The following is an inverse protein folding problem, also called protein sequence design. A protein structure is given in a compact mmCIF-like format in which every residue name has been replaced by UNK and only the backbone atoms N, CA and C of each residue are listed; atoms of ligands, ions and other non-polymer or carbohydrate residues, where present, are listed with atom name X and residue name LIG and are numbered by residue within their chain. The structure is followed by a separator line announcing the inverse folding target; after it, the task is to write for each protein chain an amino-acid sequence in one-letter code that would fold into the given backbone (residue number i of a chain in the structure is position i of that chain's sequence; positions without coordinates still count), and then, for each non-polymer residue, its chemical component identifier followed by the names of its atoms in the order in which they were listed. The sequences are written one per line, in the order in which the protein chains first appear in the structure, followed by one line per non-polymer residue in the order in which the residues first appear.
data_IF_466587959856
#
_entry.id   IF_466587959856
#
_cell.length_a   1.000
_cell.length_b   1.000
_cell.length_c   1.000
_cell.angle_alpha   90.00
_cell.angle_beta   90.00
_cell.angle_gamma   90.00
#
_symmetry.space_group_name_H-M   'P 1'
#
loop_
_entity.id
_entity.type
_entity.pdbx_description
1 polymer ?
#
# COMPACT_ATOMS: atom_id res chain seq x y z
N UNK A 1 33.00 -17.51 -34.35
CA UNK A 1 32.35 -16.42 -33.95
C UNK A 1 31.38 -16.19 -33.29
N UNK A 2 30.01 -16.50 -33.83
CA UNK A 2 29.03 -16.53 -33.45
C UNK A 2 28.40 -17.15 -32.83
N UNK A 3 29.08 -18.53 -31.91
CA UNK A 3 28.75 -19.24 -31.27
C UNK A 3 29.37 -18.62 -29.69
N UNK A 4 30.02 -17.65 -29.51
CA UNK A 4 30.74 -16.94 -28.31
C UNK A 4 29.77 -16.00 -28.23
N UNK A 5 28.60 -15.65 -28.78
CA UNK A 5 27.68 -14.51 -28.18
C UNK A 5 26.47 -15.16 -27.76
N UNK A 6 26.12 -16.76 -28.55
CA UNK A 6 25.12 -17.26 -27.81
C UNK A 6 25.59 -17.68 -25.84
N UNK A 7 26.51 -18.23 -25.87
CA UNK A 7 26.64 -18.32 -24.19
C UNK A 7 26.82 -17.15 -23.72
N UNK A 8 27.14 -15.68 -24.00
CA UNK A 8 27.11 -14.87 -23.16
C UNK A 8 25.67 -13.98 -22.95
N UNK A 9 24.65 -14.39 -23.76
CA UNK A 9 23.25 -14.18 -23.58
C UNK A 9 22.53 -15.00 -22.74
N UNK A 10 22.51 -16.45 -23.52
CA UNK A 10 22.17 -17.20 -22.03
C UNK A 10 22.67 -16.84 -20.25
N UNK A 11 23.82 -16.20 -20.66
CA UNK A 11 24.47 -16.30 -18.64
C UNK A 11 23.57 -14.81 -18.70
N UNK A 12 23.19 -13.96 -19.18
CA UNK A 12 22.83 -12.74 -18.92
C UNK A 12 21.40 -12.88 -18.78
N UNK A 13 20.82 -13.78 -19.41
CA UNK A 13 19.14 -14.30 -18.78
C UNK A 13 19.17 -15.07 -18.11
N UNK A 14 19.98 -15.41 -17.63
CA UNK A 14 20.24 -16.05 -15.97
C UNK A 14 20.48 -15.94 -14.94
N UNK A 15 21.53 -14.70 -15.22
CA UNK A 15 21.74 -13.88 -14.03
C UNK A 15 20.29 -12.52 -13.76
N UNK A 16 19.58 -12.02 -14.79
CA UNK A 16 18.05 -11.32 -14.27
C UNK A 16 17.22 -11.68 -13.71
N UNK A 17 17.13 -13.34 -13.20
CA UNK A 17 16.16 -13.84 -12.95
C UNK A 17 16.69 -14.13 -10.74
N UNK A 18 17.56 -13.60 -10.56
CA UNK A 18 18.15 -13.97 -8.96
C UNK A 18 17.87 -12.88 -8.30
N UNK A 19 17.07 -11.52 -8.33
CA UNK A 19 16.86 -10.69 -7.15
C UNK A 19 15.34 -11.34 -6.45
N UNK A 20 16.02 -11.84 -5.36
CA UNK A 20 15.00 -12.33 -4.12
C UNK A 20 14.94 -10.73 -3.79
N UNK A 21 13.13 -11.29 -3.55
CA UNK A 21 12.74 -10.56 -3.36
C UNK A 21 12.89 -9.19 -1.81
N UNK A 22 13.30 -8.31 -2.24
CA UNK A 22 14.10 -7.33 -0.58
C UNK A 22 12.39 -6.78 -0.57
N UNK A 23 12.47 -6.10 0.87
CA UNK A 23 11.85 -5.28 1.51
C UNK A 23 12.50 -4.05 1.10
N UNK A 24 11.94 -3.60 0.79
CA UNK A 24 12.74 -2.38 0.93
C UNK A 24 12.14 -0.66 2.16
N UNK A 25 13.11 -0.53 3.32
CA UNK A 25 12.85 -0.05 4.04
C UNK A 25 12.98 1.95 3.55
N UNK A 26 11.80 2.63 3.78
CA UNK A 26 11.65 3.45 3.44
C UNK A 26 11.82 4.74 4.54
N UNK A 27 12.83 4.67 5.04
CA UNK A 27 13.14 5.73 6.65
C UNK A 27 12.28 7.24 6.14
N UNK A 28 11.10 7.79 6.86
CA UNK A 28 11.01 8.86 7.84
C UNK A 28 11.01 8.86 8.92
N UNK A 29 11.11 9.31 10.15
CA UNK A 29 11.44 9.38 11.44
C UNK A 29 9.41 9.35 11.83
N UNK A 30 9.99 7.89 12.93
CA UNK A 30 8.89 6.89 13.69
C UNK A 30 8.09 6.23 12.77
N UNK A 31 7.92 6.47 11.91
CA UNK A 31 7.30 4.72 11.08
C UNK A 31 7.37 4.83 9.77
N UNK A 32 8.13 3.51 9.24
CA UNK A 32 8.12 3.35 8.00
C UNK A 32 7.32 2.85 7.25
N UNK A 33 7.22 3.21 6.22
CA UNK A 33 5.48 2.93 5.76
C UNK A 33 6.66 1.36 4.85
N UNK A 34 6.17 0.11 5.18
CA UNK A 34 6.70 -1.06 4.48
C UNK A 34 6.46 -1.42 2.96
N UNK A 35 7.05 -0.84 2.19
CA UNK A 35 7.20 -1.15 0.76
C UNK A 35 7.94 -2.69 0.57
N UNK A 36 7.14 -3.64 -0.12
CA UNK A 36 7.29 -5.16 -0.46
C UNK A 36 7.37 -4.53 -1.60
N UNK A 37 8.39 -5.76 -2.37
CA UNK A 37 8.55 -6.46 -3.42
C UNK A 37 7.82 -7.76 -3.74
N UNK A 38 6.53 -7.43 -4.41
CA UNK A 38 5.99 -8.52 -4.48
C UNK A 38 6.09 -9.17 -6.05
N UNK A 39 6.48 -11.02 -6.41
CA UNK A 39 6.57 -11.19 -7.49
C UNK A 39 4.99 -11.95 -8.09
N UNK A 40 4.89 -12.07 -8.91
CA UNK A 40 3.37 -13.35 -9.87
C UNK A 40 3.18 -14.21 -8.71
N UNK A 41 2.22 -14.15 -8.28
CA UNK A 41 1.21 -15.06 -7.44
C UNK A 41 1.80 -15.10 -6.02
N UNK A 42 3.20 -14.51 -5.71
CA UNK A 42 3.40 -14.00 -4.31
C UNK A 42 2.64 -13.42 -3.39
N UNK A 43 2.62 -13.57 -2.17
CA UNK A 43 1.94 -13.02 -1.26
C UNK A 43 2.77 -12.60 0.40
N UNK A 44 2.36 -11.08 0.49
CA UNK A 44 3.25 -11.12 1.65
C UNK A 44 2.00 -10.27 2.83
N UNK A 45 2.76 -10.17 3.55
CA UNK A 45 1.67 -9.91 5.19
C UNK A 45 2.29 -9.63 6.22
N UNK A 46 1.50 -8.10 6.28
CA UNK A 46 1.83 -7.58 7.68
C UNK A 46 1.05 -8.26 8.87
N UNK A 47 1.17 -8.05 10.37
CA UNK A 47 0.74 -8.56 11.54
C UNK A 47 1.11 -7.88 12.23
N UNK A 48 -0.23 -7.49 13.18
CA UNK A 48 -0.23 -6.02 14.51
C UNK A 48 -1.36 -6.79 15.43
N UNK A 49 -1.15 -6.63 16.37
CA UNK A 49 -1.91 -6.89 17.96
C UNK A 49 -2.86 -5.75 17.69
N UNK A 50 -4.46 -5.89 18.39
CA UNK A 50 -5.32 -5.07 18.41
C UNK A 50 -5.89 -5.67 19.94
N UNK A 51 -6.54 -4.72 20.35
CA UNK A 51 -7.44 -4.59 21.60
C UNK A 51 -8.66 -4.71 21.06
N UNK A 52 -9.71 -5.11 21.72
CA UNK A 52 -11.11 -4.71 21.56
C UNK A 52 -11.87 -3.74 21.50
N UNK A 53 -12.77 -3.47 20.69
CA UNK A 53 -13.76 -1.96 20.92
C UNK A 53 -12.43 -0.92 20.12
N UNK A 54 -11.39 -1.33 20.30
CA UNK A 54 -10.23 -0.25 18.84
C UNK A 54 -10.77 -0.40 17.57
N UNK A 55 -10.89 0.81 16.68
CA UNK A 55 -10.44 0.78 15.86
C UNK A 55 -9.42 1.17 15.09
N UNK A 56 -9.32 -0.23 13.61
CA UNK A 56 -8.62 -0.23 13.04
C UNK A 56 -8.50 0.13 11.66
N UNK A 57 -7.44 1.14 10.93
CA UNK A 57 -7.58 1.22 9.30
C UNK A 57 -6.44 0.76 9.04
N UNK A 58 -6.33 -0.03 8.11
CA UNK A 58 -5.40 -0.71 6.95
C UNK A 58 -5.53 0.48 5.70
N UNK A 59 -4.21 0.64 5.08
CA UNK A 59 -4.03 1.01 3.98
C UNK A 59 -3.48 0.45 3.38
N UNK A 60 -3.64 0.21 1.69
CA UNK A 60 -2.98 -0.79 0.96
C UNK A 60 -2.50 0.47 -0.34
N UNK A 61 -1.29 0.71 -1.19
CA UNK A 61 -1.20 1.49 -2.08
C UNK A 61 -0.45 0.36 -2.96
N UNK A 62 -0.93 0.03 -4.63
CA UNK A 62 -0.19 -0.45 -5.36
C UNK A 62 0.36 -0.30 -6.45
N UNK A 63 1.82 -0.55 -6.81
CA UNK A 63 2.36 0.23 -7.85
C UNK A 63 2.56 -0.90 -8.83
N UNK A 64 2.22 -0.78 -10.23
CA UNK A 64 2.69 -2.14 -10.88
C UNK A 64 4.22 -2.01 -11.16
N UNK A 65 5.68 -2.59 -11.20
CA UNK A 65 7.03 -2.68 -11.23
C UNK A 65 7.15 -2.88 -12.93
N UNK A 66 6.25 -3.54 -13.46
CA UNK A 66 6.80 -4.02 -15.11
C UNK A 66 4.79 -3.77 -15.78
N UNK A 67 4.60 -4.24 -16.76
CA UNK A 67 3.92 -3.96 -17.89
C UNK A 67 1.79 -4.29 -17.63
N UNK A 68 2.35 -5.29 -16.16
CA UNK A 68 1.33 -5.49 -15.42
C UNK A 68 0.30 -4.57 -14.99
N UNK A 69 -1.25 -4.96 -14.96
CA UNK A 69 -2.15 -4.33 -13.78
C UNK A 69 -1.90 -4.14 -12.66
N UNK A 70 -2.07 -3.19 -12.16
CA UNK A 70 -1.81 -2.48 -10.68
C UNK A 70 -3.00 -3.20 -9.86
N UNK A 71 -3.07 -4.56 -10.05
CA UNK A 71 -4.18 -5.59 -9.30
C UNK A 71 -3.78 -6.56 -7.95
N UNK A 72 -4.62 -6.20 -7.30
CA UNK A 72 -4.27 -7.08 -6.20
C UNK A 72 -5.36 -7.64 -5.37
N UNK A 73 -4.85 -8.75 -4.73
CA UNK A 73 -6.13 -9.38 -3.46
C UNK A 73 -5.68 -8.93 -2.58
N UNK A 74 -6.28 -7.65 -1.91
CA UNK A 74 -6.44 -7.46 -0.30
C UNK A 74 -6.92 -8.60 0.62
N UNK A 75 -6.57 -9.38 1.51
CA UNK A 75 -7.23 -9.86 2.76
C UNK A 75 -7.05 -9.52 3.80
N UNK A 76 -7.76 -8.62 4.31
CA UNK A 76 -7.60 -8.80 5.83
C UNK A 76 -8.75 -9.59 6.90
N UNK A 77 -7.68 -10.65 7.90
CA UNK A 77 -8.06 -11.35 9.11
C UNK A 77 -7.52 -11.29 10.29
N UNK A 78 -8.69 -11.95 11.26
CA UNK A 78 -8.19 -11.79 12.41
C UNK A 78 -9.45 -12.19 13.67
N UNK A 79 -9.51 -12.46 14.43
CA UNK A 79 -7.72 -12.51 15.40
C UNK A 79 -7.54 -13.94 15.21
N UNK A 80 -6.17 -14.18 14.70
CA UNK A 80 -5.16 -15.44 14.07
C UNK A 80 -4.78 -16.05 15.06
N UNK A 81 -4.40 -15.49 16.39
CA UNK A 81 -3.74 -16.13 17.28
C UNK A 81 -4.39 -15.30 18.74
N UNK A 82 -5.13 -16.05 19.67
CA UNK A 82 -5.65 -14.99 21.12
C UNK A 82 -6.61 -15.14 21.52
N UNK A 83 -7.42 -16.39 21.02
CA UNK A 83 -8.67 -16.76 21.06
C UNK A 83 -8.80 -17.58 22.78
N UNK A 84 -8.03 -17.36 23.52
CA UNK A 84 -8.05 -17.90 24.67
C UNK A 84 -9.42 -17.37 25.61
N UNK A 85 -9.90 -15.98 25.54
CA UNK A 85 -11.34 -15.63 25.76
C UNK A 85 -12.87 -15.87 25.07
N UNK A 86 -12.88 -16.56 23.73
CA UNK A 86 -13.63 -17.32 23.22
C UNK A 86 -14.12 -18.56 23.35
N UNK A 87 -13.02 -19.19 23.95
CA UNK A 87 -13.63 -20.61 24.37
C UNK A 87 -13.31 -20.95 25.94
N UNK A 88 -14.44 -20.49 27.19
CA UNK A 88 -14.54 -21.14 28.32
C UNK A 88 -14.04 -22.71 28.42
N UNK A 89 -13.81 -23.23 27.47
CA UNK A 89 -13.78 -24.82 28.34
C UNK A 89 -12.90 -25.58 27.60
N UNK A 90 -11.71 -24.51 26.93
CA UNK A 90 -10.45 -25.42 26.58
C UNK A 90 -8.90 -25.30 27.85
N UNK A 91 -9.22 -25.88 28.86
CA UNK A 91 -8.15 -25.49 30.08
C UNK A 91 -7.11 -26.00 29.85
N UNK A 92 -5.60 -25.08 30.42
CA UNK A 92 -4.32 -25.06 30.52
C UNK A 92 -3.75 -26.39 29.76
N UNK A 93 -3.04 -25.65 29.14
CA UNK A 93 -1.64 -26.25 29.40
C UNK A 93 -0.86 -25.47 29.25
N UNK A 94 0.34 -25.72 30.04
CA UNK A 94 1.39 -25.13 29.95
C UNK A 94 2.55 -24.20 29.83
N UNK A 95 2.81 -22.83 30.52
CA UNK A 95 4.38 -22.63 29.97
C UNK A 95 5.04 -23.13 30.21
N UNK A 96 5.91 -23.82 29.19
CA UNK A 96 7.62 -23.29 29.78
C UNK A 96 8.90 -23.16 28.50
N UNK A 97 9.80 -22.75 28.86
CA UNK A 97 10.90 -22.07 28.41
C UNK A 97 10.84 -20.90 27.49
N UNK A 98 11.63 -19.98 27.76
CA UNK A 98 13.10 -20.32 27.36
C UNK A 98 13.82 -19.12 26.09
N UNK A 99 13.95 -18.12 26.31
CA UNK A 99 15.27 -17.16 25.71
C UNK A 99 15.35 -16.76 24.27
N UNK A 100 15.44 -15.89 23.43
CA UNK A 100 16.35 -15.17 22.50
C UNK A 100 16.74 -16.01 21.18
N UNK A 101 15.41 -16.29 20.53
CA UNK A 101 15.35 -16.96 19.11
C UNK A 101 13.81 -16.42 18.61
N UNK A 102 13.38 -15.73 19.06
CA UNK A 102 12.05 -15.63 19.58
C UNK A 102 11.23 -14.92 17.90
N UNK A 103 12.02 -13.49 17.01
CA UNK A 103 11.37 -13.59 15.51
C UNK A 103 11.34 -13.94 14.54
N UNK A 104 12.19 -15.16 14.64
CA UNK A 104 11.82 -16.40 13.42
C UNK A 104 11.10 -17.74 14.04
N UNK A 105 10.79 -17.47 15.36
CA UNK A 105 9.50 -18.16 15.72
C UNK A 105 8.17 -17.88 15.93
N UNK A 106 8.03 -16.58 15.98
CA UNK A 106 6.61 -15.51 16.49
C UNK A 106 6.06 -16.25 14.71
N UNK A 107 6.62 -16.02 13.76
CA UNK A 107 6.27 -15.93 12.40
C UNK A 107 6.23 -17.61 12.02
N UNK A 108 6.59 -18.64 12.40
CA UNK A 108 6.56 -19.73 12.26
C UNK A 108 5.34 -20.19 13.17
N UNK A 109 4.91 -19.72 14.51
CA UNK A 109 4.23 -19.72 15.73
C UNK A 109 2.29 -19.21 15.02
N UNK A 110 2.84 -18.30 14.89
CA UNK A 110 1.68 -17.50 13.97
C UNK A 110 0.69 -18.15 12.62
N UNK A 111 1.72 -18.79 11.74
CA UNK A 111 1.31 -19.69 10.52
C UNK A 111 0.86 -21.33 11.38
N UNK A 112 1.65 -21.67 12.53
CA UNK A 112 1.00 -22.60 13.09
C UNK A 112 -0.44 -22.56 14.16
N UNK A 113 -0.11 -21.30 14.21
CA UNK A 113 -1.74 -21.28 14.89
C UNK A 113 -3.07 -20.94 14.15
N UNK A 114 -2.70 -20.00 13.03
CA UNK A 114 -3.80 -19.70 11.70
C UNK A 114 -4.11 -21.31 10.98
N UNK A 115 -3.26 -22.12 11.06
CA UNK A 115 -3.41 -23.45 10.17
C UNK A 115 -4.28 -24.83 11.67
N UNK A 116 -3.66 -24.40 13.04
CA UNK A 116 -4.50 -25.32 13.84
C UNK A 116 -5.29 -25.01 14.60
N UNK A 117 -5.19 -23.83 14.83
CA UNK A 117 -6.56 -22.82 16.03
C UNK A 117 -7.46 -22.17 14.97
N UNK A 118 -6.92 -21.81 13.69
CA UNK A 118 -7.79 -21.61 13.08
C UNK A 118 -9.64 -22.29 13.06
N UNK A 119 -10.62 -21.87 13.53
CA UNK A 119 -11.69 -22.47 14.14
C UNK A 119 -12.40 -22.85 12.61
N UNK A 120 -12.93 -24.12 12.30
CA UNK A 120 -13.19 -24.95 11.21
C UNK A 120 -14.42 -24.31 11.33
N UNK A 121 -15.17 -23.06 11.13
CA UNK A 121 -16.26 -22.35 10.58
C UNK A 121 -16.66 -21.98 9.48
N UNK A 122 -15.96 -22.60 8.74
CA UNK A 122 -16.29 -23.03 7.32
C UNK A 122 -17.58 -24.31 7.19
N UNK A 123 -17.80 -24.90 8.04
CA UNK A 123 -18.54 -25.99 8.14
C UNK A 123 -19.89 -26.26 8.73
N UNK A 124 -19.53 -25.28 10.59
CA UNK A 124 -20.30 -25.64 11.05
C UNK A 124 -21.54 -23.96 11.20
N UNK A 125 -20.90 -23.25 10.78
CA UNK A 125 -21.38 -21.90 10.68
C UNK A 125 -22.38 -21.21 8.80
N UNK A 126 -22.70 -22.60 8.20
CA UNK A 126 -22.74 -22.17 6.99
C UNK A 126 -23.95 -21.34 6.34
N UNK A 127 -24.57 -20.70 7.71
CA UNK A 127 -25.95 -20.02 7.45
C UNK A 127 -25.80 -18.80 8.15
N UNK A 128 -24.97 -18.51 9.05
CA UNK A 128 -24.90 -17.11 10.00
C UNK A 128 -24.14 -16.32 9.20
N UNK A 129 -24.68 -14.89 8.72
CA UNK A 129 -24.09 -13.79 8.65
C UNK A 129 -22.48 -13.59 9.19
N UNK A 130 -21.62 -12.74 7.99
CA UNK A 130 -19.86 -13.02 8.70
C UNK A 130 -20.25 -11.76 9.94
N UNK A 131 -21.17 -11.11 10.23
CA UNK A 131 -21.75 -10.11 11.09
C UNK A 131 -21.15 -10.29 12.47
N UNK A 132 -22.32 -11.36 12.54
CA UNK A 132 -22.86 -12.07 13.70
C UNK A 132 -21.82 -13.27 14.51
N UNK A 133 -20.07 -13.76 14.05
CA UNK A 133 -19.85 -14.96 14.08
C UNK A 133 -18.35 -13.87 15.38
N UNK A 134 -18.94 -14.23 16.29
CA UNK A 134 -17.37 -14.56 17.16
C UNK A 134 -16.33 -13.37 16.98
N UNK A 135 -16.43 -12.30 16.85
CA UNK A 135 -15.28 -10.87 16.50
C UNK A 135 -14.26 -11.32 15.42
N UNK A 136 -14.72 -12.53 14.24
CA UNK A 136 -13.83 -12.82 13.65
C UNK A 136 -14.00 -12.02 12.01
N UNK A 137 -13.26 -11.05 11.86
CA UNK A 137 -13.17 -10.38 10.29
C UNK A 137 -12.26 -11.25 9.67
N UNK A 138 -13.26 -11.87 7.78
CA UNK A 138 -12.31 -12.35 7.19
C UNK A 138 -12.94 -11.89 5.86
N UNK A 139 -12.21 -10.65 5.53
CA UNK A 139 -12.36 -9.74 4.11
C UNK A 139 -11.39 -9.61 3.40
N UNK A 140 -11.82 -10.30 2.14
CA UNK A 140 -11.47 -10.39 0.97
C UNK A 140 -12.06 -9.60 -0.28
N UNK A 141 -10.96 -8.74 -1.10
CA UNK A 141 -11.33 -7.95 -2.17
C UNK A 141 -10.26 -8.00 -2.73
N UNK A 142 -10.37 -7.87 -4.20
CA UNK A 142 -9.41 -7.42 -5.50
C UNK A 142 -9.82 -6.01 -5.42
N UNK A 143 -8.67 -4.63 -5.42
CA UNK A 143 -8.47 -3.50 -5.58
C UNK A 143 -7.81 -3.24 -6.91
N UNK A 144 -8.35 -3.10 -7.83
CA UNK A 144 -8.00 -2.77 -9.52
C UNK A 144 -7.81 -0.68 -9.03
N UNK A 145 -6.20 -0.55 -9.73
CA UNK A 145 -6.10 0.66 -10.26
C UNK A 145 -5.64 0.97 -11.50
N UNK A 146 -6.13 -0.10 -12.25
CA UNK A 146 -5.41 0.05 -14.06
C UNK A 146 -6.28 1.39 -14.02
N UNK A 147 -7.27 2.02 -13.82
CA UNK A 147 -8.10 3.21 -14.69
C UNK A 147 -8.31 4.23 -13.64
N UNK A 148 -7.15 4.24 -12.44
CA UNK A 148 -7.08 5.16 -11.83
C UNK A 148 -6.40 6.37 -11.91
N UNK A 149 -6.71 7.43 -12.28
CA UNK A 149 -6.21 8.84 -12.48
C UNK A 149 -7.38 9.70 -13.27
N UNK A 150 -6.69 11.00 -13.32
CA UNK A 150 -7.74 11.77 -13.78
C UNK A 150 -8.03 12.37 -15.42
N UNK A 151 -7.13 11.80 -15.58
CA UNK A 151 -7.20 11.62 -17.33
C UNK A 151 -8.79 11.30 -17.76
N UNK A 152 -9.03 12.31 -18.96
CA UNK A 152 -10.12 11.74 -19.87
C UNK A 152 -10.59 10.41 -20.19
N UNK A 153 -9.47 9.98 -20.93
CA UNK A 153 -8.82 8.64 -21.00
C UNK A 153 -9.85 7.65 -20.15
N UNK A 154 -8.85 7.55 -18.72
CA UNK A 154 -8.83 7.20 -17.51
C UNK A 154 -10.82 6.76 -17.07
N UNK A 155 -11.08 8.11 -17.59
CA UNK A 155 -12.92 8.23 -16.86
C UNK A 155 -13.55 7.36 -17.68
N UNK A 156 -13.70 7.40 -18.90
CA UNK A 156 -14.00 6.63 -20.08
C UNK A 156 -13.93 5.26 -20.01
N UNK A 157 -12.40 5.13 -19.91
CA UNK A 157 -11.93 3.41 -19.68
C UNK A 157 -13.29 2.99 -18.21
N UNK A 158 -12.77 3.76 -17.19
CA UNK A 158 -13.52 3.16 -16.05
C UNK A 158 -14.92 2.97 -16.18
N UNK A 159 -15.93 4.08 -16.78
CA UNK A 159 -17.97 3.79 -17.52
C UNK A 159 -17.33 2.79 -18.03
N UNK A 160 -16.73 2.32 -19.23
CA UNK A 160 -16.26 1.22 -19.99
C UNK A 160 -16.64 -0.28 -18.93
N UNK A 161 -15.61 0.00 -18.44
CA UNK A 161 -15.60 -0.94 -17.20
C UNK A 161 -16.51 -1.64 -16.21
N UNK A 162 -17.23 -0.43 -15.28
CA UNK A 162 -18.48 -0.53 -15.08
C UNK A 162 -18.86 -1.03 -15.59
N UNK A 163 -19.41 -0.83 -16.81
CA UNK A 163 -21.02 -0.95 -17.61
C UNK A 163 -20.69 -2.75 -17.74
N UNK A 164 -19.22 -3.50 -18.04
CA UNK A 164 -18.91 -4.38 -18.21
C UNK A 164 -18.99 -5.18 -17.37
N UNK A 165 -18.86 -4.71 -16.07
CA UNK A 165 -19.06 -5.41 -14.40
C UNK A 165 -20.50 -5.65 -14.12
N UNK A 166 -21.26 -4.70 -14.90
CA UNK A 166 -22.67 -4.47 -14.32
C UNK A 166 -23.23 -5.61 -15.09
N UNK A 167 -22.86 -6.02 -16.07
CA UNK A 167 -23.45 -7.07 -17.44
C UNK A 167 -22.83 -8.63 -16.94
N UNK A 168 -21.62 -8.18 -16.51
CA UNK A 168 -21.39 -9.65 -15.90
C UNK A 168 -22.13 -10.03 -14.33
N UNK A 169 -22.46 -9.08 -13.31
CA UNK A 169 -23.04 -9.35 -12.25
C UNK A 169 -24.56 -9.58 -12.69
N UNK A 170 -25.01 -9.36 -13.69
CA UNK A 170 -26.74 -9.74 -13.97
C UNK A 170 -26.63 -10.72 -14.66
N UNK A 171 -25.81 -11.39 -15.01
CA UNK A 171 -25.85 -12.94 -16.00
C UNK A 171 -25.13 -13.85 -15.06
N UNK A 172 -24.20 -13.69 -14.21
CA UNK A 172 -23.91 -14.76 -13.01
C UNK A 172 -24.78 -14.89 -11.92
N UNK A 173 -24.96 -16.41 -11.56
CA UNK A 173 -25.66 -16.15 -10.38
C UNK A 173 -24.61 -15.98 -9.20
N UNK A 174 -25.28 -15.57 -7.90
CA UNK A 174 -24.78 -14.89 -7.14
C UNK A 174 -23.66 -16.42 -5.76
N UNK A 175 -22.58 -16.83 -6.70
CA UNK A 175 -21.21 -17.39 -5.78
C UNK A 175 -20.43 -16.77 -4.99
N UNK A 176 -19.75 -16.88 -3.87
CA UNK A 176 -19.53 -15.82 -3.18
C UNK A 176 -17.72 -15.21 -3.59
N UNK A 177 -18.28 -14.31 -4.90
CA UNK A 177 -17.71 -13.90 -5.52
C UNK A 177 -16.71 -12.67 -4.79
N UNK A 178 -15.51 -12.72 -4.76
CA UNK A 178 -14.40 -11.82 -3.75
C UNK A 178 -14.76 -10.49 -4.45
N UNK A 179 -15.32 -9.42 -3.71
CA UNK A 179 -15.37 -7.75 -4.10
C UNK A 179 -14.64 -7.36 -4.80
N UNK A 180 -14.46 -7.06 -6.20
CA UNK A 180 -14.06 -6.41 -6.96
C UNK A 180 -14.04 -4.88 -6.73
N UNK A 181 -13.32 -4.08 -6.23
CA UNK A 181 -13.33 -2.58 -6.12
C UNK A 181 -12.11 -2.03 -7.14
N UNK A 182 -12.91 -0.98 -7.99
CA UNK A 182 -11.82 -0.22 -8.81
C UNK A 182 -12.00 1.30 -7.98
N UNK A 183 -10.44 1.60 -8.16
CA UNK A 183 -10.26 2.82 -7.66
C UNK A 183 -9.95 3.65 -8.76
N UNK A 184 -11.06 4.71 -8.21
CA UNK A 184 -10.76 5.99 -9.09
C UNK A 184 -9.27 6.77 -9.36
N UNK A 185 -8.84 7.14 -7.85
CA UNK A 185 -7.72 8.07 -7.23
C UNK A 185 -7.01 7.51 -7.48
N UNK A 186 -5.76 8.20 -7.55
CA UNK A 186 -4.21 7.84 -7.32
C UNK A 186 -4.06 7.87 -5.89
N UNK A 187 -4.80 7.65 -5.30
CA UNK A 187 -4.84 7.31 -3.45
C UNK A 187 -4.82 5.93 -3.07
N UNK A 188 -4.31 5.45 -1.71
CA UNK A 188 -4.27 4.27 -0.91
C UNK A 188 -5.41 3.64 -0.73
N UNK A 189 -5.32 3.05 -1.22
CA UNK A 189 -6.98 2.01 -0.50
C UNK A 189 -7.18 1.75 1.26
N UNK A 190 -8.09 2.47 1.64
CA UNK A 190 -8.12 2.57 2.93
C UNK A 190 -9.72 1.45 3.05
N UNK A 191 -9.50 1.13 4.55
CA UNK A 191 -11.11 0.25 4.88
C UNK A 191 -10.78 0.33 6.38
N UNK A 192 -11.53 1.31 7.30
CA UNK A 192 -11.47 1.36 8.65
C UNK A 192 -12.33 0.31 9.43
N UNK A 193 -12.32 -0.83 10.64
CA UNK A 193 -12.91 -1.37 10.88
C UNK A 193 -12.76 -1.40 12.62
N UNK A 194 -13.95 -1.51 13.61
CA UNK A 194 -13.80 -1.87 14.62
C UNK A 194 -13.57 -3.44 14.50
N UNK A 195 -12.89 -3.56 15.88
CA UNK A 195 -12.44 -4.71 15.93
C UNK A 195 -13.02 -5.21 17.64
N UNK A 196 -13.18 -6.21 17.37
CA UNK A 196 -14.47 -6.79 18.20
C UNK A 196 -13.87 -7.51 19.35
N UNK A 197 -13.28 -8.29 19.30
CA UNK A 197 -12.47 -9.43 19.54
C UNK A 197 -10.68 -8.81 19.77
N UNK A 198 -9.53 -9.02 21.05
CA UNK A 198 -8.35 -9.08 21.32
C UNK A 198 -7.73 -10.00 20.53
N UNK A 199 -6.73 -9.76 20.04
CA UNK A 199 -5.43 -10.79 19.25
C UNK A 199 -5.07 -10.20 18.60
N UNK A 200 -4.05 -10.92 17.63
CA UNK A 200 -3.49 -10.64 16.77
C UNK A 200 -4.21 -10.92 15.06
N UNK A 201 -3.97 -9.52 14.24
CA UNK A 201 -4.66 -9.45 12.54
C UNK A 201 -3.42 -9.57 11.92
N UNK A 202 -3.99 -9.58 10.61
CA UNK A 202 -3.26 -10.02 9.46
C UNK A 202 -4.03 -9.41 8.01
N UNK A 203 -2.99 -8.48 7.86
CA UNK A 203 -3.36 -7.83 6.45
C UNK A 203 -2.10 -8.61 5.45
N UNK A 204 -3.00 -9.27 4.20
CA UNK A 204 -2.25 -9.48 3.43
C UNK A 204 -2.62 -8.98 1.76
N UNK A 205 -1.80 -8.80 1.23
CA UNK A 205 -1.93 -8.84 -0.21
C UNK A 205 -1.14 -9.34 -1.22
N UNK A 206 -2.06 -10.02 -2.25
CA UNK A 206 -1.70 -10.84 -3.04
C UNK A 206 -1.34 -10.23 -4.67
N UNK A 207 -0.33 -11.07 -5.03
CA UNK A 207 -0.11 -10.38 -6.68
C UNK A 207 -0.98 -12.10 -7.12
N UNK A 208 -1.93 -11.70 -8.38
CA UNK A 208 -2.38 -12.05 -9.21
C UNK A 208 -1.47 -12.42 -10.60
N UNK A 209 -1.01 -11.28 -11.24
CA UNK A 209 -0.70 -11.53 -12.93
C UNK A 209 0.65 -10.72 -13.19
N UNK A 210 1.24 -9.74 -12.19
CA UNK A 210 2.00 -8.82 -12.01
C UNK A 210 3.02 -8.93 -11.08
N UNK A 211 4.19 -8.28 -11.26
CA UNK A 211 5.33 -7.85 -10.87
C UNK A 211 4.63 -6.78 -9.63
N UNK A 212 3.91 -6.80 -8.48
CA UNK A 212 3.83 -5.06 -8.06
C UNK A 212 4.95 -4.82 -6.70
N UNK A 213 5.06 -3.07 -6.62
CA UNK A 213 5.48 -2.80 -5.49
C UNK A 213 4.04 -2.76 -4.71
N UNK A 214 3.90 -2.80 -3.11
CA UNK A 214 2.59 -2.79 -2.89
C UNK A 214 3.32 -2.25 -1.04
N UNK A 215 2.78 -0.76 -1.24
CA UNK A 215 3.06 -0.31 0.10
C UNK A 215 1.97 -0.54 1.13
N UNK A 216 2.30 -0.78 2.49
CA UNK A 216 1.01 -1.21 3.08
C UNK A 216 1.34 -0.69 4.71
N UNK A 217 0.12 -0.56 5.63
CA UNK A 217 0.41 -0.23 6.66
C UNK A 217 -0.87 -0.41 7.45
N UNK A 218 -1.07 -0.55 8.57
CA UNK A 218 -1.41 -1.02 9.52
C UNK A 218 -2.06 -0.15 10.93
N UNK A 219 -2.96 0.79 11.13
CA UNK A 219 -3.05 1.99 12.05
C UNK A 219 -3.76 1.37 13.18
N UNK A 220 -3.53 1.17 14.34
CA UNK A 220 -4.66 1.36 15.81
C UNK A 220 -5.13 3.11 16.17
N UNK A 221 -6.35 2.98 16.37
CA UNK A 221 -7.20 4.11 16.80
C UNK A 221 -6.36 4.36 18.49
N UNK A 222 -5.81 3.42 18.91
CA UNK A 222 -5.54 3.33 20.69
C UNK A 222 -3.94 4.20 20.48
N UNK A 223 -3.09 3.81 19.27
CA UNK A 223 -1.68 4.40 19.19
C UNK A 223 -1.78 5.50 18.51
N UNK A 224 -2.66 5.64 17.94
CA UNK A 224 -2.55 7.15 17.12
C UNK A 224 -3.57 8.22 17.31
N UNK A 225 -4.10 8.71 18.70
CA UNK A 225 -4.66 9.56 19.30
C UNK A 225 -6.40 9.41 18.65
N UNK A 226 -6.64 8.17 18.12
CA UNK A 226 -8.43 8.51 17.82
C UNK A 226 -8.49 7.94 16.11
N UNK A 227 -9.33 8.68 15.70
CA UNK A 227 -10.29 8.28 14.37
C UNK A 227 -10.52 10.03 13.44
N UNK A 228 -9.74 10.29 12.60
CA UNK A 228 -10.27 11.61 11.75
C UNK A 228 -11.60 11.74 11.46
N UNK A 229 -12.03 12.96 11.92
CA UNK A 229 -13.24 12.99 11.64
C UNK A 229 -13.65 13.72 9.72
N UNK A 230 -12.88 13.77 9.40
CA UNK A 230 -13.28 14.07 7.74
C UNK A 230 -13.03 12.87 7.24
N UNK A 231 -12.36 11.88 7.39
CA UNK A 231 -12.00 10.89 6.59
C UNK A 231 -12.82 9.72 7.25
N UNK A 232 -13.15 9.46 8.70
CA UNK A 232 -13.06 8.29 9.59
C UNK A 232 -12.36 7.31 9.54
N UNK A 233 -11.06 7.84 9.21
CA UNK A 233 -9.81 6.92 9.24
C UNK A 233 -9.39 7.16 10.43
N UNK A 234 -8.38 6.09 10.76
CA UNK A 234 -7.29 6.26 11.66
C UNK A 234 -6.12 7.07 11.58
N UNK A 235 -6.06 8.11 12.33
CA UNK A 235 -4.48 9.22 11.82
C UNK A 235 -3.29 8.49 11.21
N UNK A 236 -3.06 9.35 10.17
CA UNK A 236 -1.72 8.71 9.74
C UNK A 236 -0.51 9.08 10.71
N UNK A 237 0.96 8.19 10.75
CA UNK A 237 1.82 8.81 11.56
C UNK A 237 1.99 9.99 11.48
N UNK A 238 2.15 10.47 9.89
CA UNK A 238 2.59 12.09 10.01
C UNK A 238 1.61 13.36 10.29
N UNK A 239 0.18 12.79 10.05
CA UNK A 239 -0.72 13.61 10.52
C UNK A 239 -0.88 13.54 12.25
N UNK A 240 -0.28 12.78 13.03
CA UNK A 240 -0.54 12.37 14.61
C UNK A 240 1.15 13.38 14.74
N UNK A 241 2.04 13.54 13.85
CA UNK A 241 2.83 13.97 14.47
C UNK A 241 2.95 15.51 14.35
N UNK A 242 2.07 15.80 13.05
CA UNK A 242 1.30 17.56 12.83
C UNK A 242 0.82 17.80 13.57
N UNK A 243 -0.50 16.62 14.40
CA UNK A 243 -0.87 17.16 15.37
C UNK A 243 -0.36 17.66 16.90
N UNK A 244 0.25 17.10 16.70
CA UNK A 244 1.12 17.02 18.29
C UNK A 244 2.20 17.72 18.47
N UNK A 245 2.44 18.60 17.22
CA UNK A 245 3.30 19.54 17.21
C UNK A 245 2.37 21.10 17.32
N UNK A 246 1.44 20.96 16.86
CA UNK A 246 0.33 21.63 17.10
C UNK A 246 -0.22 21.88 18.36
N UNK A 247 -0.40 20.67 18.97
CA UNK A 247 -0.56 20.66 20.48
C UNK A 247 0.70 21.50 21.29
N UNK A 248 1.41 20.64 21.33
CA UNK A 248 2.92 21.48 21.62
C UNK A 248 2.78 23.41 21.28
N UNK A 249 1.92 23.63 20.56
CA UNK A 249 2.28 25.48 20.25
C UNK A 249 1.49 25.82 20.47
N UNK A 250 0.35 24.94 20.53
CA UNK A 250 -0.97 25.81 21.66
C UNK A 250 -0.65 25.84 23.30
N UNK A 251 -0.19 24.50 23.73
CA UNK A 251 0.16 24.42 24.76
C UNK A 251 1.77 25.27 25.80
N UNK A 252 2.38 25.94 24.77
CA UNK A 252 3.19 27.07 25.41
C UNK A 252 2.72 28.25 25.23
N UNK A 253 1.06 28.65 24.47
CA UNK A 253 0.29 29.65 25.10
C UNK A 253 -0.16 29.69 26.37
N UNK A 254 -0.65 28.58 27.07
CA UNK A 254 -1.03 28.30 28.19
C UNK A 254 -0.28 27.87 29.66
N UNK A 255 0.95 28.30 29.33
CA UNK A 255 2.12 28.18 30.49
C UNK A 255 2.14 29.67 30.98
N UNK A 256 1.60 30.56 31.88
CA UNK A 256 2.26 32.06 32.35
C UNK A 256 2.92 30.85 33.13
N UNK A 257 4.14 31.54 33.43
CA UNK A 257 5.05 31.08 34.49
C UNK A 257 4.68 31.49 35.79
N UNK A 258 4.77 30.46 36.41
CA UNK A 258 3.65 30.32 38.06
C UNK A 258 5.26 29.43 38.92
N UNK A 259 6.07 29.82 39.25
CA UNK A 259 7.04 29.82 40.33
C UNK A 259 8.56 30.53 40.56
N UNK A 260 8.22 31.75 41.19
CA UNK A 260 8.46 32.03 42.67
C UNK A 260 9.68 31.26 43.20
N UNK A 261 10.86 32.24 43.90
CA UNK A 261 11.64 32.41 44.85
C UNK A 261 12.96 32.11 44.59
N UNK A 262 13.68 33.39 44.66
CA UNK A 262 15.19 33.83 45.22
C UNK A 262 15.26 34.86 45.40
N UNK A 263 15.15 35.31 46.47
CA UNK A 263 16.26 37.12 46.88
C UNK A 263 15.35 38.41 47.27
N UNK A 264 15.49 39.16 47.76
CA UNK A 264 14.87 40.38 47.83
C UNK A 264 15.93 41.82 47.10
N UNK A 265 16.18 42.16 45.73
CA UNK A 265 16.59 43.14 45.08
C UNK A 265 15.60 44.35 44.66
N UNK A 266 15.52 45.54 45.73
CA UNK A 266 14.96 47.15 45.24
C UNK A 266 13.57 47.01 44.56
N UNK A 267 12.59 47.58 44.94
CA UNK A 267 11.64 48.00 44.41
C UNK A 267 11.47 49.03 43.19
N UNK A 268 12.11 49.02 42.24
CA UNK A 268 12.21 50.59 41.14
C UNK A 268 12.06 49.39 40.34
N UNK A 269 12.39 48.27 39.85
CA UNK A 269 12.10 47.54 38.68
C UNK A 269 11.05 47.13 37.94
N UNK A 270 9.98 46.80 39.28
CA UNK A 270 9.10 46.00 38.67
C UNK A 270 8.22 46.55 37.84
N UNK A 271 8.10 47.84 37.82
CA UNK A 271 6.57 48.43 37.02
C UNK A 271 7.63 48.46 35.73
N UNK A 272 8.40 48.77 35.14
CA UNK A 272 9.57 48.32 34.37
C UNK A 272 9.83 46.95 33.55
N UNK A 273 9.87 46.14 34.82
CA UNK A 273 9.81 44.50 34.19
C UNK A 273 8.51 44.17 33.53
N UNK A 274 7.24 44.65 34.32
CA UNK A 274 5.74 44.48 33.25
C UNK A 274 5.39 45.38 32.19
N UNK A 275 6.08 46.51 32.25
CA UNK A 275 5.93 47.34 30.82
C UNK A 275 6.29 46.42 29.79
N UNK A 276 7.70 46.44 29.93
CA UNK A 276 8.85 45.51 29.27
C UNK A 276 8.00 43.98 29.04
N UNK A 277 8.01 43.38 29.52
CA UNK A 277 6.90 42.04 29.68
C UNK A 277 5.77 42.32 28.61
N UNK A 278 4.73 43.40 28.93
CA UNK A 278 3.29 43.74 28.46
C UNK A 278 3.80 44.14 26.71
N UNK A 279 5.21 44.80 26.48
CA UNK A 279 5.39 45.11 25.50
C UNK A 279 5.90 44.28 24.18
N UNK A 280 6.56 42.94 25.23
CA UNK A 280 7.36 41.97 24.58
C UNK A 280 6.40 41.50 24.34
N UNK A 281 5.39 40.54 25.02
CA UNK A 281 4.11 39.87 24.61
C UNK A 281 2.89 40.49 23.69
N UNK A 282 3.00 41.63 23.92
CA UNK A 282 1.62 42.28 22.80
C UNK A 282 2.37 42.21 21.42
N UNK A 283 3.60 43.24 21.55
CA UNK A 283 3.94 43.61 20.68
C UNK A 283 4.81 43.03 19.62
N UNK A 284 5.65 41.82 19.81
CA UNK A 284 6.43 41.03 19.17
C UNK A 284 6.63 39.34 19.04
N UNK A 285 5.65 38.64 20.05
CA UNK A 285 5.38 37.19 20.48
C UNK A 285 4.48 37.14 19.80
N UNK A 286 3.46 37.54 19.99
CA UNK A 286 1.78 37.09 19.42
C UNK A 286 2.01 37.30 18.00
N UNK A 287 2.46 38.41 17.50
CA UNK A 287 2.39 38.07 15.63
C UNK A 287 3.58 37.20 15.45
N UNK A 288 4.22 37.16 16.00
CA UNK A 288 5.65 35.76 15.49
C UNK A 288 5.47 34.40 15.61
N UNK A 289 3.96 33.93 16.42
CA UNK A 289 3.86 32.65 17.13
C UNK A 289 2.49 32.69 16.18
N UNK A 290 1.78 33.70 15.92
CA UNK A 290 0.65 33.18 14.92
C UNK A 290 1.15 33.25 13.45
N UNK A 291 2.09 33.57 13.17
CA UNK A 291 2.89 33.24 11.63
C UNK A 291 3.63 32.54 12.28
N UNK A 292 4.14 31.17 12.83
CA UNK A 292 4.79 30.29 13.26
C UNK A 292 3.87 29.18 13.01
N UNK A 293 2.50 29.53 13.72
CA UNK A 293 1.45 28.76 13.62
C UNK A 293 0.80 28.29 12.15
N UNK A 294 0.91 29.39 11.63
CA UNK A 294 0.53 29.10 9.91
C UNK A 294 1.46 28.73 9.01
N UNK A 295 2.64 28.74 9.59
CA UNK A 295 3.92 28.50 9.01
C UNK A 295 4.05 26.75 8.97
N UNK A 296 3.76 26.28 9.81
CA UNK A 296 3.86 25.25 10.05
C UNK A 296 2.50 24.02 10.23
N UNK A 297 1.66 25.00 9.90
CA UNK A 297 0.20 24.62 8.86
C UNK A 297 0.66 24.52 7.64
N UNK A 298 0.99 25.56 6.52
CA UNK A 298 1.36 25.54 5.49
C UNK A 298 2.26 24.24 4.98
N UNK A 299 3.56 24.58 5.85
CA UNK A 299 4.05 23.24 5.39
C UNK A 299 3.93 22.10 5.87
N UNK A 300 2.65 21.40 6.20
CA UNK A 300 2.01 20.25 6.75
C UNK A 300 1.02 20.12 5.90
N UNK A 301 0.07 20.97 4.89
CA UNK A 301 -0.69 21.02 3.49
C UNK A 301 0.32 20.70 2.70
N UNK A 302 1.84 21.59 2.56
CA UNK A 302 2.66 20.98 1.29
C UNK A 302 3.35 20.00 1.46
N UNK A 303 3.29 19.34 2.86
CA UNK A 303 3.75 18.14 2.86
C UNK A 303 2.96 17.24 2.36
N UNK A 304 1.51 17.33 2.41
CA UNK A 304 0.82 16.04 2.25
C UNK A 304 0.38 16.10 0.42
N UNK A 305 0.58 17.44 -0.05
CA UNK A 305 0.56 18.07 -1.57
C UNK A 305 1.82 17.40 -2.65
N UNK A 306 2.78 17.06 -1.52
CA UNK A 306 4.14 16.58 -2.09
C UNK A 306 4.27 15.03 -2.26
N UNK A 307 3.39 14.15 -1.24
CA UNK A 307 3.52 13.25 -1.08
C UNK A 307 2.29 12.31 -2.20
N UNK A 308 1.30 12.98 -2.19
CA UNK A 308 0.33 13.09 -3.05
C UNK A 308 0.70 13.23 -4.99
N UNK A 309 1.23 14.54 -5.43
CA UNK A 309 2.15 14.71 -6.23
C UNK A 309 2.92 13.51 -6.18
N UNK A 310 3.75 12.70 -5.50
CA UNK A 310 5.10 12.19 -5.93
C UNK A 310 4.43 10.53 -6.17
N UNK A 311 3.34 10.28 -5.20
CA UNK A 311 2.76 9.26 -5.58
C UNK A 311 1.76 8.83 -7.10
N UNK A 312 1.21 10.34 -7.64
CA UNK A 312 0.99 10.78 -8.95
C UNK A 312 1.72 10.37 -10.03
N UNK A 313 3.12 11.19 -9.69
CA UNK A 313 4.45 11.24 -10.89
C UNK A 313 4.70 9.56 -11.06
N UNK A 314 5.04 9.16 -9.80
CA UNK A 314 4.99 7.40 -9.86
C UNK A 314 4.57 6.92 -10.72
N UNK A 315 2.72 6.85 -10.27
CA UNK A 315 2.13 6.52 -11.08
C UNK A 315 1.95 6.61 -12.59
N UNK A 316 2.18 7.65 -12.98
CA UNK A 316 2.17 8.07 -14.68
C UNK A 316 3.15 7.50 -15.00
N UNK A 317 4.84 7.46 -14.30
CA UNK A 317 5.81 6.72 -14.93
C UNK A 317 5.80 4.98 -15.18
N UNK A 318 4.55 4.30 -14.16
CA UNK A 318 4.49 3.29 -14.51
C UNK A 318 3.76 3.12 -15.30
N UNK A 319 2.45 3.47 -15.81
CA UNK A 319 1.53 3.80 -17.24
C UNK A 319 2.06 4.35 -18.17
N UNK A 320 3.48 5.77 -18.37
CA UNK A 320 4.17 5.96 -19.24
C UNK A 320 4.64 4.43 -20.21
N UNK A 321 5.44 3.83 -19.09
CA UNK A 321 6.33 2.03 -19.82
C UNK A 321 5.56 1.04 -20.01
N UNK A 322 4.24 1.20 -19.30
CA UNK A 322 3.33 0.10 -20.06
C UNK A 322 2.91 0.39 -21.53
N UNK A 323 2.48 1.77 -21.87
CA UNK A 323 2.29 2.11 -22.86
C UNK A 323 3.40 1.90 -23.77
N UNK A 324 4.66 2.53 -23.27
CA UNK A 324 6.16 2.98 -23.97
C UNK A 324 5.94 0.98 -24.59
N UNK A 325 5.97 0.25 -23.70
CA UNK A 325 6.37 -0.53 -24.13
C UNK A 325 5.56 -1.95 -24.59
N UNK A 326 4.27 -1.98 -24.49
CA UNK A 326 3.39 -2.46 -25.55
C UNK A 326 3.52 -1.90 -26.61
N UNK A 327 3.64 -0.38 -27.31
CA UNK A 327 4.11 -0.17 -28.41
C UNK A 327 5.55 -0.37 -28.98
N UNK A 328 6.45 -0.92 -28.35
CA UNK A 328 7.56 -1.08 -28.55
C UNK A 328 7.35 -2.76 -29.13
N UNK A 329 6.60 -3.30 -28.53
CA UNK A 329 6.33 -4.57 -28.80
C UNK A 329 5.64 -5.41 -29.95
N UNK A 330 4.30 -3.91 -30.28
CA UNK A 330 3.98 -3.94 -31.38
C UNK A 330 4.55 -3.72 -32.57
N UNK A 331 5.61 -2.90 -31.86
CA UNK A 331 6.23 -2.47 -33.73
C UNK A 331 7.80 -3.41 -34.00
N UNK A 332 8.44 -3.99 -32.86
CA UNK A 332 8.97 -5.38 -32.90
C UNK A 332 7.91 -6.27 -33.96
N UNK A 333 6.49 -6.76 -33.64
CA UNK A 333 6.00 -8.08 -34.22
C UNK A 333 5.66 -7.48 -35.25
N UNK A 334 5.56 -6.60 -35.68
CA UNK A 334 5.10 -5.72 -36.64
C UNK A 334 6.43 -5.75 -37.88
N UNK A 335 7.61 -4.93 -37.77
CA UNK A 335 8.55 -5.65 -38.24
C UNK A 335 9.49 -6.93 -38.79
N UNK A 336 9.27 -8.40 -37.82
CA UNK A 336 9.35 -9.38 -37.97
C UNK A 336 8.44 -9.90 -38.63
N UNK A 337 7.25 -9.40 -38.99
CA UNK A 337 6.33 -10.31 -39.85
C UNK A 337 7.04 -8.95 -41.65
N UNK A 338 6.98 -7.83 -41.38
CA UNK A 338 8.05 -7.49 -42.54
C UNK A 338 8.95 -7.95 -43.21
N UNK A 339 9.56 -8.44 -42.39
CA UNK A 339 10.95 -9.40 -42.58
C UNK A 339 10.64 -11.02 -42.97
N UNK A 340 9.59 -11.50 -42.68
CA UNK A 340 8.71 -12.53 -43.15
C UNK A 340 8.03 -12.75 -44.38
N UNK A 341 8.00 -11.14 -44.80
CA UNK A 341 6.85 -11.33 -45.93
C UNK A 341 7.98 -10.89 -46.48
N UNK A 342 9.06 -9.86 -46.96
CA UNK A 342 9.63 -9.37 -47.34
C UNK A 342 10.80 -10.87 -48.06
N UNK A 343 11.15 -12.06 -47.11
CA UNK A 343 11.56 -13.17 -46.90
C UNK A 343 11.16 -14.05 -48.22
N UNK A 344 9.91 -13.84 -47.94
CA UNK A 344 9.09 -15.10 -49.00
C UNK A 344 8.57 -14.57 -50.32
N UNK A 345 8.58 -13.23 -50.56
CA UNK A 345 8.48 -12.46 -51.85
C UNK A 345 9.84 -12.64 -52.61
N UNK A 346 11.04 -12.59 -52.04
CA UNK A 346 12.37 -12.77 -52.44
C UNK A 346 12.54 -14.28 -52.96
N UNK A 347 12.06 -15.10 -51.86
CA UNK A 347 12.16 -16.76 -52.31
C UNK A 347 10.97 -17.21 -53.63
N UNK A 348 10.19 -16.48 -53.37
CA UNK A 348 9.21 -17.00 -54.38
C UNK A 348 9.89 -16.37 -55.74
N UNK A 349 10.22 -15.34 -55.93
CA UNK A 349 11.25 -14.52 -57.26
C UNK A 349 11.98 -15.78 -57.55
N UNK A 350 13.21 -15.68 -56.08
CA UNK A 350 14.70 -16.93 -57.31
C UNK A 350 13.55 -18.04 -57.35
N UNK A 351 12.87 -18.76 -57.08
CA UNK A 351 12.17 -20.17 -57.58
C UNK A 351 11.27 -19.83 -58.69
N UNK A 352 10.97 -18.71 -58.68
CA UNK A 352 10.27 -18.62 -60.33
C UNK A 352 11.69 -18.04 -61.40
N UNK A 353 12.33 -17.20 -60.98
CA UNK A 353 13.63 -17.24 -61.91
C UNK A 353 14.24 -18.84 -62.24
N UNK A 354 14.13 -20.19 -61.01
CA UNK A 354 15.29 -20.77 -61.22
C UNK A 354 14.33 -21.87 -62.19
N UNK A 355 13.04 -21.90 -61.64
CA UNK A 355 12.33 -22.64 -62.66
C UNK A 355 12.13 -22.30 -64.09
N UNK A 356 12.30 -21.10 -64.59
CA UNK A 356 12.20 -20.81 -65.52
C UNK A 356 13.83 -20.85 -66.54
N UNK A 357 15.22 -20.71 -65.79
CA UNK A 357 15.96 -20.66 -66.17
C UNK A 357 16.57 -22.27 -66.71
N UNK A 358 15.89 -22.72 -66.02
CA UNK A 358 15.74 -24.55 -66.42
C UNK A 358 15.05 -24.79 -68.04
N UNK A 359 14.02 -24.06 -68.28
CA UNK A 359 13.36 -24.06 -69.89
C UNK A 359 14.18 -23.48 -70.42
N UNK A 360 15.37 -22.98 -70.69
CA UNK A 360 16.08 -21.86 -71.61
C UNK A 360 17.07 -22.76 -72.28
N UNK A 361 17.68 -23.80 -71.28
CA UNK A 361 18.79 -24.77 -71.51
C UNK A 361 18.79 -26.04 -72.95
N UNK A 362 17.60 -25.93 -73.92
CA UNK A 362 17.37 -27.10 -74.42
C UNK A 362 17.33 -26.17 -76.13
N UNK A 363 17.86 -25.22 -76.52
CA UNK A 363 17.82 -24.78 -77.83
C UNK A 363 19.15 -25.03 -78.51
#
# INVERSE_FOLDING_TARGET
MILRYFTAAVLAWHWSHATRGGVVVVAGADRVAVVYNLRIRSSECIYDQFQAKESVTYSVFVESESHGQPKATISFEGPISGNEGLHPDLGTMEENHGGIQQFNQLGRELRKGAVTHWPNIKDKDKGVRFDKRAGIINRELIADWTHAGEHEDAELSRLEARRKMKEHLSSTPKSDFVKTMMIDRIEPFEETHLIKADGWYRLCVKSLASKLLVEMDLRSSSQLGGIDKETGHVYTHEERATLDENVLLKSSDASPVESSDAAPVVKVDEDLERHLEQQIKGTDLLPTQTQAKHLVSLVAEMMKMHDEHKRRVRSHRASARRNYDGVSRSGWLETLLYVVVCGFQIYTVRKWLLQNSLLSGNI
#
